data_IF_855406720751
#
_entry.id   IF_855406720751
#
_cell.length_a   1.000
_cell.length_b   1.000
_cell.length_c   1.000
_cell.angle_alpha   90.00
_cell.angle_beta   90.00
_cell.angle_gamma   90.00
#
_symmetry.space_group_name_H-M   'P 1'
#
loop_
_entity.id
_entity.type
_entity.pdbx_description
1 polymer ?
#
# COMPACT_ATOMS: atom_id res chain seq x y z
N UNK A 1 -8.23 -6.78 -7.98
CA UNK A 1 -7.77 -6.62 -6.36
C UNK A 1 -6.25 -5.39 -6.69
N UNK A 2 -5.96 -4.49 -6.65
CA UNK A 2 -4.96 -4.23 -7.04
C UNK A 2 -3.20 -4.28 -6.26
N UNK A 3 -2.46 -3.85 -7.15
CA UNK A 3 -1.11 -3.74 -6.08
C UNK A 3 -1.19 -2.40 -4.98
N UNK A 4 -0.36 -2.98 -4.47
CA UNK A 4 0.05 -2.39 -3.09
C UNK A 4 1.26 -1.74 -3.29
N UNK A 5 1.74 -0.07 -3.93
CA UNK A 5 3.03 0.26 -4.44
C UNK A 5 3.89 0.67 -3.40
N UNK A 6 2.63 1.07 -2.09
CA UNK A 6 3.67 1.79 -1.09
C UNK A 6 2.76 2.18 0.58
N UNK A 7 3.52 1.82 1.68
CA UNK A 7 2.96 1.86 2.65
C UNK A 7 3.39 2.79 3.45
N UNK A 8 2.29 3.70 4.03
CA UNK A 8 3.18 5.25 4.87
C UNK A 8 2.52 5.41 6.11
N UNK A 9 3.18 5.55 7.29
CA UNK A 9 2.55 5.66 8.55
C UNK A 9 3.23 7.05 8.94
N UNK A 10 2.28 7.52 9.43
CA UNK A 10 2.80 9.00 9.99
C UNK A 10 1.61 9.39 11.58
N UNK A 11 2.30 10.07 12.07
CA UNK A 11 1.90 10.40 13.56
C UNK A 11 0.83 11.37 13.32
N UNK A 12 0.61 12.02 12.48
CA UNK A 12 -0.04 12.85 12.48
C UNK A 12 -0.62 12.82 11.00
N UNK A 13 -2.34 13.00 10.49
CA UNK A 13 -2.49 12.76 9.14
C UNK A 13 -2.81 14.47 8.31
N UNK A 14 -1.53 14.95 8.44
CA UNK A 14 -1.51 16.05 7.65
C UNK A 14 -1.00 16.67 6.60
N UNK A 15 -1.15 18.16 5.72
CA UNK A 15 -0.31 18.36 4.38
C UNK A 15 0.81 17.29 4.25
N UNK A 16 1.65 17.73 5.11
CA UNK A 16 3.74 17.26 5.49
C UNK A 16 3.29 15.95 4.75
N UNK A 17 2.16 15.04 5.76
CA UNK A 17 2.40 13.27 6.03
C UNK A 17 1.79 13.58 4.36
N UNK A 18 0.32 13.67 4.07
CA UNK A 18 -0.36 13.42 2.50
C UNK A 18 1.23 13.78 1.32
N UNK A 19 1.86 15.18 1.39
CA UNK A 19 2.98 15.53 0.28
C UNK A 19 4.13 14.13 0.64
N UNK A 20 4.54 14.05 1.87
CA UNK A 20 5.86 12.61 1.82
C UNK A 20 5.10 11.37 1.25
N UNK A 21 4.00 11.34 1.29
CA UNK A 21 3.68 9.98 1.22
C UNK A 21 3.57 9.67 -0.58
N UNK A 22 2.73 10.81 -1.21
CA UNK A 22 2.63 10.73 -2.75
C UNK A 22 4.02 11.22 -3.31
N UNK A 23 4.87 12.13 -3.17
CA UNK A 23 6.52 11.83 -3.31
C UNK A 23 7.27 10.37 -3.10
N UNK A 24 6.67 10.34 -2.38
CA UNK A 24 7.71 8.85 -2.23
C UNK A 24 7.00 7.69 -3.35
N UNK A 25 5.63 7.37 -3.10
CA UNK A 25 5.01 6.97 -4.23
C UNK A 25 5.16 7.01 -5.47
N UNK A 26 5.42 8.27 -5.62
CA UNK A 26 5.08 8.70 -7.44
C UNK A 26 7.15 8.51 -7.21
N UNK A 27 7.72 8.41 -6.52
CA UNK A 27 9.33 8.10 -7.09
C UNK A 27 9.69 6.76 -7.29
N UNK A 28 9.08 5.88 -7.15
CA UNK A 28 9.19 4.03 -7.56
C UNK A 28 7.56 3.67 -7.88
N UNK A 29 6.85 4.62 -8.41
CA UNK A 29 5.94 3.80 -9.18
C UNK A 29 5.39 4.19 -10.40
N UNK A 30 4.56 4.66 -11.60
CA UNK A 30 3.99 4.89 -12.41
C UNK A 30 3.17 6.33 -12.10
N UNK A 31 2.96 7.42 -12.88
CA UNK A 31 2.67 8.51 -12.79
C UNK A 31 0.71 8.38 -13.11
N UNK A 32 -0.17 8.29 -12.09
CA UNK A 32 -1.03 7.94 -12.06
C UNK A 32 -2.10 9.31 -13.08
N UNK A 33 -3.01 8.45 -13.94
CA UNK A 33 -4.20 9.44 -14.34
C UNK A 33 -5.32 9.75 -13.58
N UNK A 34 -5.77 8.92 -12.28
CA UNK A 34 -6.63 9.51 -11.62
C UNK A 34 -6.71 8.82 -9.92
N UNK A 35 -6.67 9.23 -9.14
CA UNK A 35 -6.33 9.48 -7.91
C UNK A 35 -7.63 8.88 -6.90
N UNK A 36 -7.40 8.14 -5.97
CA UNK A 36 -9.27 8.01 -5.43
C UNK A 36 -8.93 8.37 -4.01
N UNK A 37 -9.41 9.08 -2.86
CA UNK A 37 -9.19 9.35 -1.90
C UNK A 37 -10.58 9.41 -0.92
N UNK A 38 -10.59 9.33 0.10
CA UNK A 38 -11.57 9.76 1.18
C UNK A 38 -12.09 10.85 1.24
N UNK A 39 -11.27 12.00 0.18
CA UNK A 39 -11.74 13.74 -0.15
C UNK A 39 -10.98 14.23 1.47
N UNK A 40 -10.28 13.80 2.08
CA UNK A 40 -9.12 14.67 3.63
C UNK A 40 -8.89 15.84 3.05
N UNK A 41 -9.12 17.41 3.37
CA UNK A 41 -8.67 18.54 2.85
C UNK A 41 -7.28 18.77 2.69
N UNK A 42 -6.48 17.90 2.94
CA UNK A 42 -4.78 17.45 2.64
C UNK A 42 -4.53 17.22 0.98
N UNK A 43 -5.55 16.61 0.77
CA UNK A 43 -4.95 15.84 -0.45
C UNK A 43 -4.87 16.85 -2.00
N UNK A 44 -6.29 17.72 -1.84
CA UNK A 44 -6.74 18.21 -3.07
C UNK A 44 -4.84 19.12 -3.68
N UNK A 45 -4.54 20.02 -2.85
CA UNK A 45 -3.08 20.89 -2.44
C UNK A 45 -2.07 20.00 -3.18
N UNK A 46 -2.15 18.93 -2.74
CA UNK A 46 -0.81 17.87 -2.44
C UNK A 46 -1.16 17.46 -4.37
N UNK A 47 -2.33 16.91 -4.53
CA UNK A 47 -2.50 16.40 -5.75
C UNK A 47 -2.11 17.75 -6.91
N UNK A 48 -2.47 18.79 -7.12
CA UNK A 48 -2.38 19.99 -7.55
C UNK A 48 -0.80 20.31 -7.87
N UNK A 49 0.24 19.89 -6.41
CA UNK A 49 1.31 20.60 -7.09
C UNK A 49 2.10 18.71 -7.18
N UNK A 50 1.99 18.38 -7.14
CA UNK A 50 2.65 16.96 -7.68
C UNK A 50 2.04 16.36 -8.67
N UNK A 51 1.01 16.20 -8.99
CA UNK A 51 0.45 15.45 -10.77
C UNK A 51 -0.99 15.89 -10.84
N UNK A 52 -1.14 17.40 -10.80
CA UNK A 52 -1.93 18.16 -11.69
C UNK A 52 -2.60 17.83 -12.56
N UNK A 53 -1.95 16.54 -13.39
CA UNK A 53 -2.82 16.54 -14.63
C UNK A 53 -3.81 15.19 -14.02
N UNK A 54 -4.02 14.17 -12.78
CA UNK A 54 -4.45 13.23 -12.56
C UNK A 54 -5.76 13.99 -11.88
N UNK A 55 -6.98 12.72 -12.47
CA UNK A 55 -8.31 13.19 -12.16
C UNK A 55 -8.32 12.77 -10.27
N UNK A 56 -8.91 14.05 -9.75
CA UNK A 56 -8.94 13.61 -8.14
C UNK A 56 -10.29 12.46 -8.23
N UNK A 57 -10.46 12.10 -7.89
CA UNK A 57 -11.60 10.87 -7.43
C UNK A 57 -11.85 11.10 -6.68
N UNK A 58 -13.36 11.25 -5.44
CA UNK A 58 -13.52 11.50 -4.44
C UNK A 58 -14.99 10.80 -4.40
N UNK A 59 -15.44 10.18 -5.22
CA UNK A 59 -16.87 9.47 -5.57
C UNK A 59 -17.07 8.58 -4.61
N UNK A 60 -18.16 8.30 -3.85
CA UNK A 60 -18.82 7.17 -3.10
C UNK A 60 -18.27 5.92 -4.00
N UNK A 61 -17.43 5.02 -2.76
CA UNK A 61 -16.73 3.88 -3.38
C UNK A 61 -15.59 3.82 -4.07
N UNK A 62 -15.03 4.61 -4.35
CA UNK A 62 -13.66 5.09 -5.58
C UNK A 62 -12.64 4.38 -4.71
N UNK A 63 -12.43 4.82 -3.25
CA UNK A 63 -11.59 3.66 -2.15
C UNK A 63 -11.96 2.61 -1.97
N UNK A 64 -12.65 2.10 -2.29
CA UNK A 64 -12.99 0.90 -1.75
C UNK A 64 -12.09 -0.46 -1.96
N UNK A 65 -11.16 -0.36 -2.69
CA UNK A 65 -10.30 -1.17 -3.29
C UNK A 65 -8.84 -1.20 -1.92
N UNK A 66 -8.83 -0.01 -1.53
CA UNK A 66 -7.75 0.14 -0.64
C UNK A 66 -8.23 0.28 1.10
N UNK A 67 -9.28 0.47 1.11
CA UNK A 67 -10.35 0.49 2.18
C UNK A 67 -10.13 -1.36 2.94
N UNK A 68 -10.60 -2.37 1.41
CA UNK A 68 -10.48 -3.30 1.97
C UNK A 68 -9.36 -4.23 1.77
N UNK A 69 -8.25 -3.88 1.90
CA UNK A 69 -7.39 -3.95 2.28
C UNK A 69 -6.56 -3.32 3.19
N UNK A 70 -6.78 -2.01 4.28
CA UNK A 70 -6.79 -1.72 4.93
C UNK A 70 -7.50 -2.48 6.24
N UNK A 71 -8.79 -2.85 5.68
CA UNK A 71 -10.06 -3.97 6.64
C UNK A 71 -8.60 -4.92 6.81
N UNK A 72 -8.35 -6.10 5.58
CA UNK A 72 -7.50 -6.77 5.92
C UNK A 72 -6.49 -7.08 7.18
N UNK A 73 -5.63 -6.06 6.86
CA UNK A 73 -4.25 -5.37 8.07
C UNK A 73 -4.93 -5.56 9.27
N UNK A 74 -6.19 -4.58 9.33
CA UNK A 74 -6.85 -4.09 10.83
C UNK A 74 -7.51 -5.44 11.07
N UNK A 75 -7.86 -6.51 10.40
CA UNK A 75 -8.19 -8.13 11.03
C UNK A 75 -6.99 -8.76 11.80
N UNK A 76 -5.89 -8.41 11.01
CA UNK A 76 -4.54 -9.51 11.30
C UNK A 76 -4.49 -8.92 12.72
N UNK A 77 -4.17 -7.35 12.86
CA UNK A 77 -3.69 -6.69 13.88
C UNK A 77 -4.52 -6.85 15.47
N UNK A 78 -5.82 -6.93 14.96
CA UNK A 78 -6.85 -6.78 16.07
C UNK A 78 -6.58 -7.46 17.57
N UNK A 79 -6.10 -8.81 17.15
CA UNK A 79 -6.03 -10.05 18.29
C UNK A 79 -4.21 -9.56 19.17
N UNK A 80 -3.68 -8.96 18.39
CA UNK A 80 -2.85 -8.55 18.61
C UNK A 80 -3.10 -7.23 19.47
N UNK A 81 -3.70 -6.96 20.30
CA UNK A 81 -4.24 -5.25 21.11
C UNK A 81 -3.26 -4.27 20.50
N UNK A 82 -2.95 -4.11 19.33
CA UNK A 82 -2.19 -2.80 19.28
C UNK A 82 -0.90 -2.96 19.16
N UNK A 83 0.03 -2.69 18.49
CA UNK A 83 0.97 -2.69 18.08
C UNK A 83 1.79 -1.38 19.03
N UNK A 84 3.12 -1.82 19.77
CA UNK A 84 3.67 -1.00 20.69
C UNK A 84 4.83 0.14 20.15
N UNK A 85 5.08 0.26 18.88
CA UNK A 85 5.83 1.10 18.43
C UNK A 85 5.68 1.78 16.59
N UNK A 86 6.12 2.46 16.55
CA UNK A 86 6.29 3.00 14.64
C UNK A 86 6.64 1.90 13.94
N UNK A 87 7.47 1.60 14.74
CA UNK A 87 8.72 0.71 14.02
C UNK A 87 8.08 -0.86 13.39
N UNK A 88 7.33 -1.32 14.79
CA UNK A 88 6.59 -2.79 14.83
C UNK A 88 5.62 -2.57 13.48
N UNK A 89 5.30 -1.31 13.83
CA UNK A 89 3.43 -0.93 12.87
C UNK A 89 4.05 -1.21 11.57
N UNK A 90 5.19 -0.49 10.56
CA UNK A 90 5.71 -0.06 9.86
C UNK A 90 6.16 -1.46 9.06
N UNK A 91 6.52 -2.57 10.18
CA UNK A 91 7.23 -3.75 9.19
C UNK A 91 6.45 -4.89 9.06
N UNK A 92 5.33 -4.70 10.03
CA UNK A 92 4.45 -5.96 9.89
C UNK A 92 3.25 -4.96 8.54
N UNK A 93 2.95 -3.45 8.67
CA UNK A 93 2.17 -3.22 7.55
C UNK A 93 2.80 -3.77 6.04
N UNK A 94 4.45 -2.89 5.98
CA UNK A 94 4.99 -3.49 4.74
C UNK A 94 4.99 -5.24 4.52
N UNK A 95 5.63 -5.86 5.46
CA UNK A 95 5.28 -7.28 5.19
C UNK A 95 3.83 -7.66 5.01
N UNK A 96 2.46 -7.38 5.18
CA UNK A 96 1.34 -7.28 5.06
C UNK A 96 1.26 -7.07 3.54
N UNK A 97 1.40 -6.36 2.90
CA UNK A 97 1.65 -5.83 1.49
C UNK A 97 2.32 -6.52 0.89
N UNK A 98 3.70 -6.47 0.95
CA UNK A 98 4.31 -7.51 0.09
C UNK A 98 3.53 -8.88 0.65
N UNK A 99 3.19 -9.83 1.52
CA UNK A 99 2.26 -10.71 1.27
C UNK A 99 0.98 -10.96 0.42
N UNK A 100 0.62 -9.80 0.36
CA UNK A 100 -0.97 -9.33 -0.30
C UNK A 100 -0.50 -9.51 -1.86
N UNK A 101 0.75 -8.85 -2.42
CA UNK A 101 0.97 -8.65 -3.39
C UNK A 101 1.47 -10.11 -4.17
N UNK A 102 2.38 -10.82 -3.23
CA UNK A 102 2.78 -12.03 -3.97
C UNK A 102 1.79 -13.25 -3.75
N UNK A 103 0.55 -13.08 -3.18
CA UNK A 103 -0.66 -13.83 -3.55
C UNK A 103 -1.24 -13.54 -4.50
N UNK A 104 -1.36 -12.32 -4.84
CA UNK A 104 -1.84 -11.64 -6.14
C UNK A 104 -1.11 -11.26 -7.73
N UNK A 105 0.15 -12.10 -7.37
CA UNK A 105 0.86 -11.99 -8.46
C UNK A 105 1.31 -10.74 -9.25
N UNK A 106 1.91 -9.92 -8.29
CA UNK A 106 2.31 -8.85 -8.51
C UNK A 106 3.83 -8.04 -8.74
N UNK A 107 4.04 -9.36 -8.21
CA UNK A 107 5.44 -9.36 -8.47
C UNK A 107 6.27 -10.50 -9.28
N UNK A 108 6.97 -10.65 -9.97
CA UNK A 108 8.14 -11.37 -10.96
C UNK A 108 9.04 -12.53 -10.46
N UNK A 109 7.71 -13.18 -8.95
CA UNK A 109 8.80 -14.12 -8.11
C UNK A 109 7.74 -15.23 -8.18
N UNK A 110 8.86 -16.55 -8.47
CA UNK A 110 7.74 -17.96 -7.90
C UNK A 110 6.35 -17.42 -8.91
N UNK A 111 6.66 -16.92 -9.83
CA UNK A 111 5.58 -17.36 -11.14
C UNK A 111 5.45 -18.10 -11.94
N UNK A 112 6.40 -19.43 -11.60
CA UNK A 112 6.22 -20.80 -12.35
C UNK A 112 5.87 -21.59 -11.62
N UNK A 113 5.31 -21.34 -9.75
CA UNK A 113 4.69 -22.22 -9.36
C UNK A 113 3.07 -22.22 -9.29
N UNK A 114 2.44 -23.19 -8.97
CA UNK A 114 0.97 -22.59 -8.61
C UNK A 114 0.35 -21.73 -8.12
N UNK A 115 -0.91 -21.18 -8.14
CA UNK A 115 -1.23 -20.40 -6.95
C UNK A 115 -1.18 -20.89 -5.84
N UNK A 116 -1.33 -22.11 -5.33
CA UNK A 116 -1.47 -22.42 -3.63
C UNK A 116 0.04 -22.36 -3.23
N UNK A 117 1.14 -23.05 -4.08
CA UNK A 117 2.33 -22.58 -3.72
C UNK A 117 3.01 -21.17 -4.07
N UNK A 118 2.81 -20.49 -4.50
CA UNK A 118 3.81 -19.71 -4.87
C UNK A 118 4.04 -18.77 -3.85
N UNK A 119 3.33 -18.59 -2.56
CA UNK A 119 3.73 -18.03 -1.33
C UNK A 119 5.22 -18.87 -0.54
N UNK A 120 5.18 -20.36 -0.82
CA UNK A 120 6.34 -20.94 0.05
C UNK A 120 7.41 -21.09 -1.23
N UNK A 121 7.09 -21.22 -2.15
CA UNK A 121 8.12 -21.12 -3.85
C UNK A 121 8.87 -19.77 -3.34
N UNK A 122 8.21 -18.07 -3.24
CA UNK A 122 8.85 -16.85 -2.86
C UNK A 122 9.73 -17.01 -2.15
N UNK A 123 9.40 -17.52 -0.94
CA UNK A 123 10.39 -17.39 0.64
C UNK A 123 11.54 -18.43 -0.22
N UNK A 124 11.45 -19.42 -0.85
CA UNK A 124 12.77 -20.36 -0.88
C UNK A 124 13.60 -19.44 -1.97
N UNK A 125 13.26 -18.88 -3.07
CA UNK A 125 13.48 -17.99 -3.79
C UNK A 125 14.71 -16.64 -2.72
N UNK A 126 13.75 -16.12 -2.36
CA UNK A 126 14.12 -15.04 -1.57
C UNK A 126 15.05 -15.86 -0.42
N UNK A 127 15.13 -16.51 -0.25
CA UNK A 127 16.10 -17.32 0.96
C UNK A 127 17.79 -17.01 0.24
N UNK A 128 17.74 -17.85 -1.12
CA UNK A 128 18.87 -18.18 -1.91
C UNK A 128 19.18 -16.39 -2.25
N UNK A 129 18.87 -15.59 -2.03
CA UNK A 129 19.35 -14.08 -2.30
C UNK A 129 19.95 -13.15 -1.47
N UNK A 130 19.95 -13.94 -0.22
CA UNK A 130 20.47 -12.68 1.03
C UNK A 130 21.62 -13.97 1.73
#
# INVERSE_FOLDING_TARGET
>A
HGQVIDVWLSTRRDLTAARAFFTRALATGAVPVKVATDGAPAYPRVLDELIAGALHDTEQYANNGVEADHGRLKARLRPMRGLKTFRSTRILATGHAFIQNLKRSHYDIATHAPVHQRLPAAFNELALAI
#
